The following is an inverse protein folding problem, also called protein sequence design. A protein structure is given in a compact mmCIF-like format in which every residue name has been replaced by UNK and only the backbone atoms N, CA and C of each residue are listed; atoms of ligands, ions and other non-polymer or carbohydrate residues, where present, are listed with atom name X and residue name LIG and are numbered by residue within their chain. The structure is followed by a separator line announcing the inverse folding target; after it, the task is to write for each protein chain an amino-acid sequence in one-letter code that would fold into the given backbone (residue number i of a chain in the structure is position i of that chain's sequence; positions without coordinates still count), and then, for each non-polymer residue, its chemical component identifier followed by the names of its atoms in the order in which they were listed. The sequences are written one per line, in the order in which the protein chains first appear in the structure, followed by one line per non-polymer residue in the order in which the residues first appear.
data_IF_159995482726
#
_entry.id   IF_159995482726
#
_cell.length_a   1.000
_cell.length_b   1.000
_cell.length_c   1.000
_cell.angle_alpha   90.00
_cell.angle_beta   90.00
_cell.angle_gamma   90.00
#
_symmetry.space_group_name_H-M   'P 1'
#
loop_
_entity.id
_entity.type
_entity.pdbx_description
1 polymer ?
#
# COMPACT_ATOMS: atom_id res chain seq x y z
N UNK A 1 -9.66 3.85 0.16
CA UNK A 1 -8.42 3.57 0.55
C UNK A 1 -8.71 2.93 1.35
N UNK A 2 -7.81 2.20 1.84
CA UNK A 2 -7.64 0.83 3.05
C UNK A 2 -6.60 1.87 4.28
N UNK A 3 -7.26 2.23 5.62
CA UNK A 3 -6.86 3.03 6.63
C UNK A 3 -5.88 2.22 6.71
N UNK A 4 -4.83 2.94 7.33
CA UNK A 4 -3.84 3.05 7.81
C UNK A 4 -2.26 2.90 6.48
N UNK A 5 -2.41 3.64 5.43
CA UNK A 5 -1.45 3.94 4.23
C UNK A 5 -0.50 5.57 4.57
N UNK A 6 0.62 5.31 5.14
CA UNK A 6 0.88 6.72 5.40
C UNK A 6 0.48 7.70 4.39
N UNK A 7 0.89 8.97 4.87
CA UNK A 7 0.34 9.97 4.21
C UNK A 7 1.27 10.30 2.35
N UNK A 8 2.57 10.13 2.96
CA UNK A 8 3.52 9.65 1.32
C UNK A 8 2.50 8.57 0.42
N UNK A 9 2.25 7.51 0.58
CA UNK A 9 1.73 6.57 -0.04
C UNK A 9 0.35 6.82 -0.52
N UNK A 10 -0.39 7.42 0.25
CA UNK A 10 -1.66 8.12 -0.20
C UNK A 10 -1.36 8.49 -1.45
N UNK A 11 -0.33 10.11 -1.33
CA UNK A 11 -0.06 10.88 -2.36
C UNK A 11 0.02 10.05 -3.49
N UNK A 12 1.01 9.08 -3.62
CA UNK A 12 2.22 7.75 -4.48
C UNK A 12 1.23 7.15 -5.45
N UNK A 13 -0.29 6.91 -4.33
CA UNK A 13 -1.04 5.58 -4.77
C UNK A 13 -2.28 7.18 -5.97
N UNK A 14 -2.57 7.92 -5.16
CA UNK A 14 -3.29 8.94 -6.28
C UNK A 14 -2.53 9.43 -7.13
N UNK A 15 -1.01 9.55 -7.30
CA UNK A 15 -0.72 10.51 -8.58
C UNK A 15 -0.63 9.10 -9.80
N UNK A 16 -0.40 8.29 -9.41
CA UNK A 16 -0.11 7.17 -10.36
C UNK A 16 -1.47 6.60 -10.76
N UNK A 17 -2.72 6.70 -9.97
CA UNK A 17 -4.09 6.42 -10.69
C UNK A 17 -4.57 7.61 -11.74
N UNK A 18 -3.98 8.81 -11.30
CA UNK A 18 -4.37 10.15 -12.50
C UNK A 18 -3.49 9.74 -14.08
N UNK A 19 -2.05 9.29 -13.61
CA UNK A 19 -1.48 9.09 -14.75
C UNK A 19 -1.51 8.26 -15.53
N UNK A 20 -2.32 7.16 -15.07
CA UNK A 20 -2.30 6.08 -15.84
C UNK A 20 -3.91 6.45 -16.55
N UNK A 21 -5.27 6.88 -16.07
CA UNK A 21 -6.08 7.45 -16.38
C UNK A 21 -5.99 8.61 -17.47
N UNK A 22 -5.10 9.48 -17.63
CA UNK A 22 -4.76 10.53 -18.54
C UNK A 22 -3.57 10.35 -19.67
N UNK A 23 -2.92 8.87 -19.30
CA UNK A 23 -2.65 8.17 -20.50
C UNK A 23 -2.79 6.79 -20.88
N UNK A 24 -4.33 6.79 -20.49
CA UNK A 24 -5.15 5.68 -21.32
C UNK A 24 -4.42 4.08 -21.22
N UNK A 25 -3.38 3.71 -20.58
CA UNK A 25 -2.89 2.61 -20.34
C UNK A 25 -3.22 1.09 -19.22
N UNK A 26 -4.06 1.36 -18.86
CA UNK A 26 -4.67 0.58 -18.24
C UNK A 26 -6.31 0.70 -17.75
N UNK A 27 -7.10 1.16 -18.49
CA UNK A 27 -8.36 1.36 -18.65
C UNK A 27 -9.22 0.56 -18.19
N UNK A 28 -9.92 0.84 -17.15
CA UNK A 28 -10.34 -0.03 -16.23
C UNK A 28 -9.93 -0.78 -14.84
N UNK A 29 -8.58 -0.41 -14.94
CA UNK A 29 -7.84 -1.25 -14.03
C UNK A 29 -6.64 -0.28 -13.57
N UNK A 30 -6.60 0.93 -13.83
CA UNK A 30 -5.81 2.11 -12.84
C UNK A 30 -5.55 2.30 -12.02
N UNK A 31 -6.89 2.15 -11.01
CA UNK A 31 -6.68 1.97 -9.00
C UNK A 31 -6.12 0.64 -9.08
N UNK A 32 -6.12 -0.60 -10.02
CA UNK A 32 -6.00 -1.95 -9.21
C UNK A 32 -4.02 -1.84 -9.72
N UNK A 33 -3.71 -1.50 -10.53
CA UNK A 33 -2.19 -1.18 -11.03
C UNK A 33 -1.94 -0.32 -9.92
N UNK A 34 -2.41 0.87 -9.98
CA UNK A 34 -1.71 2.05 -8.92
C UNK A 34 -1.14 1.73 -7.29
N UNK A 35 -2.26 0.74 -6.93
CA UNK A 35 -2.69 -0.30 -5.48
C UNK A 35 -1.79 -1.00 -5.36
N UNK A 36 -1.35 -2.11 -6.46
CA UNK A 36 -0.17 -3.11 -6.63
C UNK A 36 1.04 -2.51 -6.70
N UNK A 37 1.34 -0.80 -7.29
CA UNK A 37 2.92 -0.72 -7.43
C UNK A 37 3.12 0.15 -5.84
N UNK A 38 1.88 0.45 -5.47
CA UNK A 38 2.56 1.14 -4.04
C UNK A 38 2.20 -0.17 -2.86
N UNK A 39 1.79 -1.36 -3.02
CA UNK A 39 1.10 -1.91 -2.26
C UNK A 39 3.32 -2.97 -1.94
N UNK A 40 3.74 -2.83 -3.76
CA UNK A 40 4.71 -3.50 -4.09
C UNK A 40 5.86 -2.43 -3.42
N UNK A 41 6.18 -1.54 -3.32
CA UNK A 41 7.02 -0.20 -2.60
C UNK A 41 6.96 -0.16 -1.32
N UNK A 42 5.60 -0.54 -0.79
CA UNK A 42 6.03 -0.84 0.68
C UNK A 42 6.88 -2.20 1.03
N UNK A 43 6.21 -3.39 0.17
CA UNK A 43 6.89 -4.41 0.55
C UNK A 43 8.74 -4.25 0.58
N UNK A 44 9.62 -3.21 -0.59
CA UNK A 44 10.50 -3.48 -0.78
C UNK A 44 10.62 -2.25 0.81
N UNK A 45 10.09 -1.37 1.04
CA UNK A 45 10.67 -0.58 2.02
C UNK A 45 9.98 -0.93 3.57
N UNK A 46 9.65 -2.32 3.71
CA UNK A 46 9.20 -3.16 5.13
C UNK A 46 7.92 -2.37 5.50
N UNK A 47 7.60 -1.13 4.89
CA UNK A 47 5.99 -0.86 5.47
C UNK A 47 4.49 -1.72 5.35
N UNK A 48 5.12 -2.72 5.14
CA UNK A 48 3.86 -4.09 5.16
C UNK A 48 4.34 -5.18 6.11
N UNK A 49 5.32 -5.14 6.91
CA UNK A 49 5.18 -5.35 7.95
C UNK A 49 4.90 -4.86 9.48
N UNK A 50 3.46 -5.36 9.16
CA UNK A 50 2.87 -5.34 10.24
C UNK A 50 1.69 -6.39 10.56
N UNK A 51 2.15 -7.15 11.26
CA UNK A 51 1.12 -7.98 12.18
C UNK A 51 2.25 -9.09 12.65
N UNK A 52 3.40 -9.03 13.13
CA UNK A 52 4.15 -9.50 14.38
C UNK A 52 3.38 -9.15 15.72
N UNK A 53 2.49 -8.75 16.04
CA UNK A 53 2.08 -8.59 17.58
C UNK A 53 1.11 -9.25 17.35
N UNK A 54 1.53 -10.79 17.85
CA UNK A 54 0.74 -11.49 18.04
C UNK A 54 1.63 -11.96 19.60
N UNK A 55 0.92 -11.26 20.69
CA UNK A 55 0.94 -11.54 22.16
C UNK A 55 1.67 -13.07 22.44
N UNK A 56 2.95 -12.43 23.30
CA UNK A 56 2.92 -13.03 24.58
C UNK A 56 2.88 -12.35 26.19
N UNK A 57 1.37 -12.78 26.01
CA UNK A 57 1.01 -12.96 27.08
C UNK A 57 1.34 -13.97 27.84
N UNK A 58 2.72 -13.67 29.06
CA UNK A 58 2.59 -14.72 30.44
C UNK A 58 3.39 -16.02 29.71
N UNK A 59 5.01 -15.75 30.61
CA UNK A 59 5.53 -16.60 31.77
C UNK A 59 6.14 -16.02 32.71
N UNK A 60 5.85 -15.79 33.66
CA UNK A 60 7.22 -15.73 35.01
C UNK A 60 7.44 -17.13 35.18
N UNK A 61 8.90 -17.47 35.31
CA UNK A 61 9.88 -17.68 36.19
C UNK A 61 10.72 -17.39 36.43
#
# INVERSE_FOLDING_TARGET
MPKGISPKREREYTELERKFEQEGRYKGREEEVAARIVNKQRRESGETKGQQRGKRTGHAH
#
